data_IF_187740447144
#
_entry.id   IF_187740447144
#
_cell.length_a   1.000
_cell.length_b   1.000
_cell.length_c   1.000
_cell.angle_alpha   90.00
_cell.angle_beta   90.00
_cell.angle_gamma   90.00
#
_symmetry.space_group_name_H-M   'P 1'
#
loop_
_entity.id
_entity.type
_entity.pdbx_description
1 polymer ?
#
# COMPACT_ATOMS: atom_id res chain seq x y z
N UNK A 1 -24.17 6.43 42.17
CA UNK A 1 -25.45 5.26 41.48
C UNK A 1 -25.41 5.25 40.16
N UNK A 2 -25.61 6.06 39.10
CA UNK A 2 -25.68 5.69 37.66
C UNK A 2 -24.04 5.23 37.26
N UNK A 3 -22.99 6.17 37.64
CA UNK A 3 -21.51 5.69 37.55
C UNK A 3 -21.16 4.88 38.16
N UNK A 4 -21.28 4.70 39.67
CA UNK A 4 -20.88 3.08 40.26
C UNK A 4 -21.23 1.47 38.90
N UNK A 5 -22.64 1.98 38.75
CA UNK A 5 -23.09 1.29 37.74
C UNK A 5 -22.35 0.85 36.82
N UNK A 6 -21.68 1.58 36.32
CA UNK A 6 -20.85 1.56 34.58
C UNK A 6 -19.54 1.09 35.29
N UNK A 7 -18.66 1.91 36.31
CA UNK A 7 -17.74 0.98 37.00
C UNK A 7 -17.35 -0.40 36.88
N UNK A 8 -18.45 -0.83 37.63
CA UNK A 8 -18.81 -2.26 38.00
C UNK A 8 -18.96 -3.31 37.00
N UNK A 9 -19.52 -2.77 35.77
CA UNK A 9 -19.74 -4.05 34.22
C UNK A 9 -18.44 -3.60 33.34
N UNK A 10 -17.73 -2.98 33.71
CA UNK A 10 -16.43 -2.33 33.36
C UNK A 10 -15.16 -3.84 34.08
N UNK A 11 -15.77 -3.55 35.12
CA UNK A 11 -14.88 -4.80 35.84
C UNK A 11 -15.41 -6.10 35.71
N UNK A 12 -16.38 -6.37 35.29
CA UNK A 12 -17.11 -8.00 35.21
C UNK A 12 -16.36 -8.20 33.81
N UNK A 13 -16.80 -7.22 33.01
CA UNK A 13 -15.89 -7.61 31.33
C UNK A 13 -14.35 -7.63 31.44
N UNK A 14 -13.71 -7.05 32.21
CA UNK A 14 -12.40 -7.28 32.08
C UNK A 14 -12.11 -8.65 32.60
N UNK A 15 -12.68 -9.45 33.66
CA UNK A 15 -13.21 -10.49 34.48
C UNK A 15 -13.42 -11.43 33.40
N UNK A 16 -14.45 -11.60 32.55
CA UNK A 16 -14.87 -12.48 31.45
C UNK A 16 -13.90 -12.56 30.51
N UNK A 17 -13.34 -11.15 29.88
CA UNK A 17 -12.13 -11.35 29.13
C UNK A 17 -10.95 -12.35 29.65
N UNK A 18 -10.43 -12.46 30.37
CA UNK A 18 -9.66 -12.82 31.31
C UNK A 18 -9.97 -14.29 31.60
N UNK A 19 -11.14 -14.96 32.08
CA UNK A 19 -11.75 -16.20 31.58
C UNK A 19 -11.50 -16.67 30.47
N UNK A 20 -12.24 -16.10 29.11
CA UNK A 20 -11.99 -16.40 28.15
C UNK A 20 -10.95 -16.92 27.42
N UNK A 21 -9.83 -16.04 28.04
CA UNK A 21 -8.67 -16.23 27.14
C UNK A 21 -7.77 -17.33 27.91
N UNK A 22 -8.19 -17.71 29.11
CA UNK A 22 -7.17 -18.65 29.79
C UNK A 22 -8.01 -19.89 29.63
N UNK A 23 -9.31 -20.01 29.38
CA UNK A 23 -10.30 -21.23 28.42
C UNK A 23 -9.80 -21.27 27.15
N UNK A 24 -9.43 -20.42 26.34
CA UNK A 24 -8.50 -21.07 25.10
C UNK A 24 -7.43 -20.99 25.15
N UNK A 25 -6.12 -21.41 26.25
CA UNK A 25 -5.35 -21.67 26.33
C UNK A 25 -5.46 -22.83 26.91
N UNK A 26 -6.31 -23.62 27.88
CA UNK A 26 -6.39 -25.03 28.16
C UNK A 26 -7.05 -25.81 27.63
N UNK A 27 -8.06 -25.19 26.45
CA UNK A 27 -8.68 -26.13 25.23
C UNK A 27 -7.35 -26.70 24.55
N UNK A 28 -6.75 -25.76 23.70
CA UNK A 28 -5.62 -25.97 23.34
C UNK A 28 -4.85 -27.04 24.15
N UNK A 29 -4.85 -26.67 25.15
CA UNK A 29 -3.45 -28.23 25.66
C UNK A 29 -4.50 -29.03 26.40
N UNK A 30 -5.51 -29.36 25.91
CA UNK A 30 -6.40 -31.03 26.25
C UNK A 30 -6.80 -31.50 25.00
N UNK A 31 -6.45 -31.05 23.85
CA UNK A 31 -6.36 -31.72 22.48
C UNK A 31 -5.13 -32.14 21.98
N UNK A 32 -4.25 -32.69 22.31
CA UNK A 32 -3.05 -33.03 22.20
C UNK A 32 -2.47 -34.54 22.80
N UNK A 33 -3.45 -34.79 23.78
CA UNK A 33 -3.01 -35.85 24.91
C UNK A 33 -3.85 -36.81 24.69
N UNK A 34 -4.28 -37.20 23.75
CA UNK A 34 -5.58 -38.79 23.50
C UNK A 34 -5.44 -39.86 22.46
N UNK A 35 -4.35 -39.63 22.07
CA UNK A 35 -3.48 -40.23 20.52
C UNK A 35 -2.41 -41.14 20.76
N UNK A 36 -2.10 -41.82 22.06
CA UNK A 36 -0.93 -42.81 21.76
C UNK A 36 -1.12 -43.94 22.41
N UNK A 37 -1.98 -44.88 22.75
CA UNK A 37 -2.87 -46.15 23.54
C UNK A 37 -2.14 -47.46 22.51
N UNK A 38 -0.98 -47.90 22.07
CA UNK A 38 -1.02 -48.78 21.58
C UNK A 38 0.75 -49.17 21.58
N UNK A 39 1.42 -50.37 22.35
CA UNK A 39 2.76 -50.57 21.60
C UNK A 39 4.16 -50.64 22.19
N UNK A 40 4.38 -51.55 23.18
CA UNK A 40 5.96 -52.20 22.89
C UNK A 40 6.88 -51.37 23.89
N UNK A 41 7.05 -52.51 24.85
CA UNK A 41 8.16 -52.71 25.47
C UNK A 41 9.71 -53.00 24.76
N UNK A 42 10.52 -52.31 25.54
CA UNK A 42 11.88 -52.42 25.61
C UNK A 42 12.67 -51.76 26.55
N UNK A 43 13.48 -52.17 27.52
CA UNK A 43 14.48 -52.53 28.44
C UNK A 43 15.33 -51.47 28.95
N UNK A 44 15.63 -51.34 30.14
CA UNK A 44 16.65 -50.67 31.50
C UNK A 44 17.77 -51.16 30.23
N UNK A 45 18.71 -50.23 30.96
CA UNK A 45 20.03 -49.77 31.93
C UNK A 45 20.81 -48.92 32.43
N UNK A 46 21.52 -48.43 33.61
CA UNK A 46 21.54 -47.64 34.58
C UNK A 46 22.58 -47.15 34.39
N UNK A 47 22.74 -45.95 35.07
CA UNK A 47 23.76 -45.28 35.13
C UNK A 47 24.24 -43.61 34.98
N UNK A 48 24.30 -42.81 36.30
CA UNK A 48 25.56 -42.12 36.54
C UNK A 48 25.09 -40.95 37.59
N UNK A 49 25.69 -41.18 38.51
CA UNK A 49 26.44 -40.12 39.50
C UNK A 49 26.11 -38.82 39.67
N UNK A 50 25.95 -38.24 40.93
CA UNK A 50 26.34 -36.67 41.87
C UNK A 50 27.82 -36.42 41.59
N UNK A 51 27.78 -35.22 41.87
CA UNK A 51 28.66 -34.26 41.85
C UNK A 51 28.37 -33.48 42.34
N UNK A 52 28.90 -33.16 43.78
CA UNK A 52 28.95 -31.39 44.19
C UNK A 52 30.35 -30.71 44.32
N UNK A 53 29.93 -29.29 44.52
CA UNK A 53 31.18 -28.10 44.86
C UNK A 53 31.45 -27.87 43.28
N UNK A 54 31.48 -25.96 43.76
CA UNK A 54 32.48 -25.03 44.60
C UNK A 54 32.04 -23.64 44.30
N UNK A 55 31.82 -23.01 45.47
CA UNK A 55 31.91 -21.61 45.13
C UNK A 55 33.16 -21.28 44.67
N UNK A 56 33.82 -20.27 43.97
CA UNK A 56 35.01 -19.49 43.79
C UNK A 56 34.42 -18.23 43.27
N UNK A 57 34.36 -16.75 43.60
CA UNK A 57 35.30 -16.30 44.51
C UNK A 57 35.96 -14.93 43.14
N UNK A 58 35.15 -13.49 43.51
CA UNK A 58 35.89 -12.34 42.88
C UNK A 58 37.56 -12.28 42.40
N UNK A 59 37.69 -11.74 40.95
CA UNK A 59 38.82 -11.15 40.93
C UNK A 59 38.88 -10.98 39.41
N UNK A 60 39.16 -10.19 38.68
CA UNK A 60 40.16 -8.62 38.80
C UNK A 60 39.73 -7.60 37.33
N UNK A 61 39.34 -6.40 38.16
CA UNK A 61 39.98 -4.80 37.36
C UNK A 61 39.68 -5.10 35.84
N UNK A 62 39.81 -3.77 35.12
CA UNK A 62 40.54 -2.68 33.96
C UNK A 62 39.32 -3.42 32.86
N UNK A 63 38.77 -2.40 32.56
CA UNK A 63 38.09 -1.46 31.55
C UNK A 63 36.67 -0.60 31.85
N UNK A 64 37.15 0.43 32.61
CA UNK A 64 36.51 2.04 32.15
C UNK A 64 36.62 2.92 31.31
N UNK A 65 35.93 2.56 30.02
CA UNK A 65 36.10 3.82 29.54
C UNK A 65 34.74 3.68 28.32
N UNK A 66 34.39 3.27 28.30
CA UNK A 66 32.81 3.23 27.26
C UNK A 66 31.39 3.27 27.68
N UNK A 67 31.37 3.36 29.40
CA UNK A 67 30.17 3.43 29.00
C UNK A 67 28.73 4.62 30.22
N UNK A 68 29.59 5.85 28.92
CA UNK A 68 29.03 7.64 29.54
C UNK A 68 27.89 7.50 27.87
N UNK A 69 28.39 7.20 26.43
CA UNK A 69 28.14 7.16 25.35
C UNK A 69 26.93 6.13 25.37
N UNK A 70 26.71 4.74 26.18
CA UNK A 70 25.45 4.15 26.10
C UNK A 70 24.31 4.66 26.96
N UNK A 71 24.78 5.12 28.38
CA UNK A 71 23.26 6.11 28.84
C UNK A 71 23.12 6.89 28.49
N UNK A 72 23.99 7.57 27.24
CA UNK A 72 23.21 9.04 26.31
C UNK A 72 22.29 8.60 25.66
N UNK A 73 22.19 7.65 24.75
CA UNK A 73 21.65 6.55 23.75
C UNK A 73 20.09 6.08 24.44
N UNK A 74 20.42 5.45 25.55
CA UNK A 74 19.34 5.16 26.35
C UNK A 74 18.22 6.19 26.95
N UNK A 75 18.86 6.99 27.41
CA UNK A 75 18.06 8.46 27.78
C UNK A 75 17.33 9.07 26.87
N UNK A 76 18.15 9.04 25.47
CA UNK A 76 17.37 9.55 24.37
C UNK A 76 16.11 8.76 23.95
N UNK A 77 16.59 7.55 23.42
CA UNK A 77 15.48 6.29 23.34
C UNK A 77 14.12 6.19 24.42
N UNK A 78 14.74 6.47 25.45
CA UNK A 78 13.12 6.24 26.31
C UNK A 78 12.88 7.66 27.01
N UNK A 79 13.08 8.50 25.99
CA UNK A 79 12.46 9.77 25.78
C UNK A 79 11.59 10.02 25.18
N UNK A 80 12.24 9.28 23.98
CA UNK A 80 10.95 8.91 22.76
C UNK A 80 10.12 8.36 23.10
N UNK A 81 10.65 7.35 23.69
CA UNK A 81 9.61 5.94 23.59
C UNK A 81 8.67 6.38 24.52
N UNK A 82 8.48 7.72 25.39
CA UNK A 82 7.55 7.55 26.16
C UNK A 82 6.83 8.88 25.70
N UNK A 83 6.84 9.47 24.89
CA UNK A 83 5.91 10.52 24.00
C UNK A 83 4.76 10.48 23.45
N UNK A 84 4.21 8.66 23.40
CA UNK A 84 3.39 8.26 22.72
C UNK A 84 2.33 7.38 23.60
N UNK A 85 2.51 7.78 25.05
CA UNK A 85 1.63 7.52 26.16
C UNK A 85 0.89 8.88 26.57
N UNK A 86 0.16 9.67 25.83
CA UNK A 86 -0.21 10.81 26.27
C UNK A 86 -1.12 10.41 27.20
N UNK A 87 -1.18 10.72 28.48
CA UNK A 87 -2.25 10.74 29.51
C UNK A 87 -3.16 12.20 29.44
N UNK A 88 -4.20 12.08 29.44
CA UNK A 88 -5.30 13.35 29.68
C UNK A 88 -4.58 14.06 30.55
N UNK A 89 -4.01 13.77 31.70
CA UNK A 89 -2.93 14.26 32.38
C UNK A 89 -1.80 15.10 32.26
N UNK A 90 -1.09 14.79 30.85
CA UNK A 90 -0.10 15.47 30.62
C UNK A 90 0.25 16.80 30.27
N UNK A 91 0.83 17.63 30.85
CA UNK A 91 1.38 19.03 30.63
C UNK A 91 1.06 19.28 29.44
N UNK A 92 0.43 20.85 29.13
CA UNK A 92 0.58 21.00 27.69
C UNK A 92 1.63 21.32 26.85
N UNK A 93 3.00 21.58 27.53
CA UNK A 93 4.11 21.49 26.50
C UNK A 93 3.85 20.38 26.22
N UNK A 94 3.57 19.05 26.95
CA UNK A 94 4.08 17.95 25.94
C UNK A 94 3.20 17.48 24.62
N UNK A 95 2.16 18.53 24.67
CA UNK A 95 0.77 17.71 23.34
C UNK A 95 2.14 19.13 22.34
N UNK A 96 2.25 20.33 22.42
CA UNK A 96 2.90 21.25 21.87
C UNK A 96 4.03 20.27 21.33
N UNK A 97 5.06 19.62 21.99
CA UNK A 97 6.21 19.18 21.64
C UNK A 97 6.06 18.35 20.71
N UNK A 98 4.77 17.33 21.08
CA UNK A 98 4.60 16.39 19.84
C UNK A 98 3.85 16.98 18.89
N UNK A 99 3.26 17.90 18.83
CA UNK A 99 2.95 18.94 17.40
C UNK A 99 4.01 19.20 16.21
N UNK A 100 5.29 19.63 17.32
CA UNK A 100 6.32 19.82 16.79
C UNK A 100 7.37 19.09 16.02
N UNK A 101 7.64 18.10 16.55
CA UNK A 101 7.96 16.88 16.53
C UNK A 101 7.86 16.25 14.69
N UNK A 102 6.09 16.54 15.17
CA UNK A 102 5.38 16.22 13.71
C UNK A 102 5.29 16.69 12.68
N UNK A 103 4.94 18.10 13.03
CA UNK A 103 4.97 19.11 11.54
C UNK A 103 6.84 19.41 11.12
N UNK A 104 7.79 19.04 12.00
CA UNK A 104 9.47 19.39 11.47
C UNK A 104 9.56 18.13 10.87
N UNK A 105 9.13 16.73 11.50
CA UNK A 105 8.98 15.35 10.65
C UNK A 105 8.36 15.16 9.28
N UNK A 106 7.24 15.69 9.33
CA UNK A 106 6.33 15.95 8.20
C UNK A 106 6.99 17.11 6.94
N UNK A 107 7.33 18.01 7.59
CA UNK A 107 8.25 18.93 6.38
C UNK A 107 9.58 18.65 5.69
N UNK A 108 10.15 17.53 6.37
CA UNK A 108 11.29 17.30 6.00
C UNK A 108 10.77 16.13 5.11
N UNK A 109 9.58 15.11 5.45
CA UNK A 109 9.19 13.94 4.63
C UNK A 109 8.46 14.67 3.47
N UNK A 110 8.00 15.98 3.54
CA UNK A 110 7.10 16.31 2.14
C UNK A 110 8.79 16.82 1.17
N UNK A 111 9.58 17.29 1.65
CA UNK A 111 11.01 17.77 1.27
C UNK A 111 11.36 17.21 0.29
N UNK A 112 12.14 15.81 1.20
CA UNK A 112 12.13 14.37 0.49
C UNK A 112 11.47 13.52 -0.75
N UNK A 113 10.25 13.55 -0.39
CA UNK A 113 9.23 13.82 -1.49
C UNK A 113 9.26 14.36 -2.76
N UNK A 114 9.30 15.67 -2.43
CA UNK A 114 9.31 16.77 -3.43
C UNK A 114 10.25 16.55 -4.39
N UNK A 115 11.52 15.81 -3.94
CA UNK A 115 13.12 15.84 -4.19
C UNK A 115 12.61 14.88 -5.05
N UNK A 116 12.48 13.10 -4.31
CA UNK A 116 12.29 11.98 -5.24
C UNK A 116 10.90 12.79 -6.83
N UNK A 117 10.01 13.52 -6.22
CA UNK A 117 9.12 13.01 -7.09
C UNK A 117 9.52 14.03 -8.93
N UNK A 118 10.47 15.12 -8.13
CA UNK A 118 11.28 16.08 -9.22
C UNK A 118 12.06 14.89 -10.28
N UNK A 119 12.16 13.90 -9.79
CA UNK A 119 13.03 12.82 -10.79
C UNK A 119 12.61 12.14 -11.54
N UNK A 120 13.57 11.36 -12.77
CA UNK A 120 12.25 10.72 -13.73
C UNK A 120 11.82 9.60 -13.06
N UNK A 121 10.70 9.60 -13.78
CA UNK A 121 9.24 8.21 -13.75
C UNK A 121 9.81 6.95 -13.18
N UNK A 122 11.25 6.48 -13.77
CA UNK A 122 11.94 5.42 -13.06
C UNK A 122 12.02 5.42 -12.10
N UNK A 123 13.15 6.45 -11.27
CA UNK A 123 13.61 6.48 -10.26
C UNK A 123 12.20 6.50 -9.16
N UNK A 124 11.16 7.42 -9.46
CA UNK A 124 10.20 7.27 -8.73
C UNK A 124 9.85 5.76 -8.49
N UNK A 125 9.29 5.13 -9.87
CA UNK A 125 9.35 3.42 -9.75
C UNK A 125 9.83 2.45 -8.72
N UNK A 126 11.27 2.83 -8.84
CA UNK A 126 12.18 2.37 -7.73
C UNK A 126 12.19 2.61 -6.51
N UNK A 127 12.00 4.13 -6.40
CA UNK A 127 11.36 4.50 -5.55
C UNK A 127 10.26 3.97 -4.06
N UNK A 128 8.73 3.56 -5.27
CA UNK A 128 7.77 2.99 -4.75
C UNK A 128 8.16 1.31 -4.40
N UNK A 129 9.26 0.98 -5.54
CA UNK A 129 9.54 -0.32 -4.87
C UNK A 129 10.05 -0.78 -4.00
N UNK A 130 10.97 0.35 -3.36
CA UNK A 130 11.87 0.21 -1.97
C UNK A 130 10.94 0.53 -0.84
N UNK A 131 9.94 1.37 -0.72
CA UNK A 131 8.86 1.45 0.07
C UNK A 131 7.82 0.35 0.57
N UNK A 132 7.93 -0.29 -0.46
CA UNK A 132 6.69 -2.01 -0.57
C UNK A 132 7.66 -2.83 -0.05
N UNK A 133 9.29 -2.82 -0.43
CA UNK A 133 10.22 -3.65 0.43
C UNK A 133 10.15 -3.73 1.87
N UNK A 134 10.13 -2.21 2.47
CA UNK A 134 10.15 -2.21 3.70
C UNK A 134 8.61 -2.46 4.27
N UNK A 135 7.48 -2.22 3.87
CA UNK A 135 5.96 -2.82 4.43
C UNK A 135 6.16 -3.75 4.20
N UNK A 136 6.91 -5.07 3.71
CA UNK A 136 7.07 -6.25 3.59
C UNK A 136 7.49 -7.10 4.83
N UNK A 137 8.78 -6.23 4.34
CA UNK A 137 9.44 -6.51 5.95
C UNK A 137 8.69 -5.86 7.03
N UNK A 138 8.27 -4.84 7.31
CA UNK A 138 7.42 -4.63 8.44
C UNK A 138 5.95 -5.42 9.02
N UNK A 139 5.40 -6.02 7.96
CA UNK A 139 4.46 -7.09 8.69
C UNK A 139 4.99 -8.44 8.28
N UNK A 140 6.14 -8.61 8.16
CA UNK A 140 6.21 -10.09 8.15
C UNK A 140 6.73 -9.93 9.07
N UNK A 141 7.53 -9.24 10.09
CA UNK A 141 7.65 -8.56 11.22
C UNK A 141 7.16 -9.17 12.33
N UNK A 142 5.99 -8.89 12.20
CA UNK A 142 4.48 -9.20 13.18
C UNK A 142 4.44 -10.18 13.50
N UNK A 143 4.71 -11.18 12.58
CA UNK A 143 4.67 -13.14 13.05
C UNK A 143 5.93 -13.35 13.37
N UNK A 144 7.11 -12.61 13.43
CA UNK A 144 8.75 -13.29 13.44
C UNK A 144 8.47 -14.10 14.52
N UNK A 145 8.26 -12.69 15.48
CA UNK A 145 8.05 -13.53 17.34
C UNK A 145 7.64 -14.66 17.95
N UNK A 146 6.22 -15.15 16.87
CA UNK A 146 5.51 -15.99 17.46
C UNK A 146 5.92 -17.20 16.66
N UNK A 147 6.43 -17.13 15.17
CA UNK A 147 7.25 -18.60 14.30
C UNK A 147 9.12 -18.66 14.73
N UNK A 148 9.55 -17.85 15.79
CA UNK A 148 10.77 -18.06 16.33
C UNK A 148 10.27 -19.11 17.37
N UNK A 149 9.05 -18.85 18.63
CA UNK A 149 8.74 -19.09 19.67
C UNK A 149 8.17 -20.78 19.72
N UNK A 150 7.14 -20.93 17.95
CA UNK A 150 7.38 -22.12 17.40
C UNK A 150 7.94 -22.67 16.55
N UNK A 151 9.46 -22.31 17.03
CA UNK A 151 10.29 -23.18 15.97
C UNK A 151 10.47 -23.63 14.56
N UNK A 152 9.87 -22.59 13.81
CA UNK A 152 9.22 -22.64 12.32
C UNK A 152 10.71 -22.85 11.49
N UNK A 153 10.85 -23.71 10.79
CA UNK A 153 12.31 -23.75 9.85
C UNK A 153 12.06 -22.94 8.98
N UNK A 154 13.18 -22.18 8.62
CA UNK A 154 13.12 -21.54 7.20
C UNK A 154 12.35 -20.34 6.96
N UNK A 155 11.62 -19.89 8.04
CA UNK A 155 10.45 -18.75 7.84
C UNK A 155 11.12 -17.89 7.30
N UNK A 156 11.85 -17.21 7.78
CA UNK A 156 12.28 -16.03 6.99
C UNK A 156 13.02 -15.88 5.54
N UNK A 157 13.72 -17.44 4.94
CA UNK A 157 13.64 -17.61 4.10
C UNK A 157 12.92 -17.63 2.90
N UNK A 158 11.67 -18.70 3.12
CA UNK A 158 10.31 -18.92 2.31
C UNK A 158 9.79 -17.79 2.36
N UNK A 159 9.34 -16.77 3.34
CA UNK A 159 8.57 -15.32 3.31
C UNK A 159 9.30 -14.82 1.84
N UNK A 160 10.83 -14.20 1.92
CA UNK A 160 11.30 -13.82 0.98
C UNK A 160 11.76 -14.35 -0.32
N UNK A 161 12.16 -15.68 -0.20
CA UNK A 161 11.47 -16.53 -1.63
C UNK A 161 10.56 -16.28 -2.46
N UNK A 162 8.89 -16.15 -1.70
CA UNK A 162 7.73 -16.28 -2.11
C UNK A 162 7.95 -14.51 -2.59
N UNK A 163 8.11 -13.28 -2.05
CA UNK A 163 8.20 -11.97 -2.41
C UNK A 163 9.15 -12.08 -3.78
N UNK A 164 10.42 -12.49 -4.04
CA UNK A 164 11.58 -12.57 -5.40
C UNK A 164 10.75 -13.32 -6.19
N UNK A 165 9.84 -14.14 -6.02
CA UNK A 165 8.86 -15.32 -6.52
C UNK A 165 8.12 -14.02 -7.44
N UNK A 166 7.55 -13.48 -6.34
CA UNK A 166 6.04 -12.44 -7.22
C UNK A 166 6.91 -11.14 -8.07
N UNK A 167 7.99 -10.60 -7.78
CA UNK A 167 8.43 -9.71 -8.33
C UNK A 167 9.03 -9.97 -9.29
N UNK A 168 9.89 -11.34 -9.47
CA UNK A 168 10.34 -11.96 -10.93
C UNK A 168 8.76 -11.86 -11.63
N UNK A 169 7.49 -12.19 -11.25
CA UNK A 169 6.67 -12.35 -11.83
C UNK A 169 6.03 -11.35 -12.63
N UNK A 170 6.30 -10.08 -11.69
CA UNK A 170 5.53 -8.94 -11.98
C UNK A 170 6.85 -7.70 -12.34
N UNK A 171 7.51 -8.12 -12.14
CA UNK A 171 9.09 -6.92 -12.84
C UNK A 171 9.95 -7.44 -13.37
N UNK A 172 10.00 -8.46 -13.92
CA UNK A 172 11.41 -9.18 -14.68
C UNK A 172 10.86 -9.04 -15.72
N UNK A 173 10.11 -8.93 -16.51
CA UNK A 173 9.70 -8.97 -18.04
C UNK A 173 10.55 -7.34 -18.73
N UNK A 174 9.87 -6.45 -18.00
CA UNK A 174 10.63 -5.21 -18.85
C UNK A 174 11.98 -5.01 -18.72
N UNK A 175 12.47 -5.12 -17.51
CA UNK A 175 14.08 -5.69 -17.19
C UNK A 175 14.51 -6.37 -18.21
N UNK A 176 14.48 -7.76 -18.39
CA UNK A 176 14.60 -8.39 -19.21
C UNK A 176 14.51 -8.12 -20.29
N UNK A 177 13.70 -7.40 -21.19
CA UNK A 177 13.29 -6.83 -22.42
C UNK A 177 14.61 -5.60 -22.65
N UNK A 178 14.59 -4.70 -21.88
CA UNK A 178 15.61 -3.94 -21.65
C UNK A 178 17.22 -4.38 -22.17
N UNK A 179 17.35 -5.54 -21.00
CA UNK A 179 18.72 -6.23 -20.96
C UNK A 179 19.22 -6.91 -22.41
N UNK A 180 17.83 -7.83 -22.87
CA UNK A 180 17.92 -8.69 -24.29
C UNK A 180 18.57 -7.63 -25.58
N UNK A 181 17.80 -6.25 -25.30
CA UNK A 181 18.90 -5.02 -25.85
C UNK A 181 20.04 -5.07 -26.35
N UNK A 182 20.72 -4.85 -25.08
CA UNK A 182 22.44 -4.72 -25.45
C UNK A 182 22.45 -6.23 -25.37
N UNK A 183 21.97 -7.49 -24.57
CA UNK A 183 23.13 -8.97 -24.47
C UNK A 183 21.81 -9.80 -25.09
N UNK A 184 20.93 -9.96 -26.26
CA UNK A 184 19.95 -10.83 -26.87
C UNK A 184 20.84 -12.19 -26.49
N UNK A 185 21.96 -12.81 -26.94
CA UNK A 185 22.01 -13.85 -26.63
C UNK A 185 22.03 -14.88 -25.32
N UNK A 186 22.12 -13.97 -23.91
CA UNK A 186 22.34 -14.16 -22.80
C UNK A 186 20.35 -14.02 -22.36
N UNK A 187 19.63 -13.70 -22.84
CA UNK A 187 18.35 -12.70 -22.19
C UNK A 187 17.38 -12.93 -22.96
N UNK A 188 17.42 -13.13 -24.35
CA UNK A 188 16.37 -13.60 -25.09
C UNK A 188 15.17 -14.57 -24.54
N UNK A 189 16.20 -15.65 -24.69
CA UNK A 189 15.73 -16.92 -23.52
C UNK A 189 14.96 -16.73 -22.50
N UNK A 190 15.17 -15.68 -21.78
CA UNK A 190 14.56 -15.50 -20.15
C UNK A 190 13.44 -14.76 -20.61
N UNK A 191 13.73 -13.60 -21.70
CA UNK A 191 12.49 -12.43 -21.93
C UNK A 191 11.02 -13.98 -22.67
N UNK A 192 11.97 -14.72 -23.49
CA UNK A 192 10.79 -15.68 -24.14
C UNK A 192 9.94 -16.34 -23.02
N UNK A 193 10.74 -17.15 -22.13
CA UNK A 193 10.32 -18.18 -21.25
C UNK A 193 9.98 -17.58 -19.78
N UNK A 194 9.97 -16.14 -20.00
CA UNK A 194 9.62 -15.86 -18.75
C UNK A 194 8.25 -16.29 -17.67
N UNK A 195 7.04 -16.85 -18.11
CA UNK A 195 6.26 -17.31 -17.35
C UNK A 195 6.36 -18.52 -16.86
N UNK A 196 7.44 -18.79 -17.86
CA UNK A 196 7.79 -20.51 -17.88
C UNK A 196 8.51 -20.45 -16.36
N UNK A 197 9.88 -19.85 -16.20
CA UNK A 197 10.48 -19.34 -15.15
C UNK A 197 9.57 -19.05 -13.37
N UNK A 198 8.78 -18.09 -13.85
CA UNK A 198 7.92 -17.42 -13.05
C UNK A 198 7.04 -18.64 -12.38
N UNK A 199 6.19 -19.61 -13.01
CA UNK A 199 5.62 -20.97 -12.64
C UNK A 199 6.58 -21.53 -11.75
N UNK A 200 7.77 -22.07 -12.35
CA UNK A 200 8.82 -22.65 -12.14
C UNK A 200 9.23 -22.59 -10.48
N UNK A 201 9.68 -21.41 -10.36
CA UNK A 201 9.98 -20.93 -8.68
C UNK A 201 8.56 -20.87 -7.80
N UNK A 202 7.38 -20.40 -8.19
CA UNK A 202 6.44 -20.82 -7.78
C UNK A 202 6.13 -22.09 -7.22
N UNK A 203 6.33 -23.25 -7.66
CA UNK A 203 6.61 -24.65 -7.87
C UNK A 203 7.36 -25.00 -6.94
N UNK A 204 8.55 -24.69 -7.36
CA UNK A 204 9.91 -24.79 -5.96
C UNK A 204 9.41 -24.09 -4.67
N UNK A 205 8.99 -23.07 -4.18
CA UNK A 205 8.44 -22.20 -3.20
C UNK A 205 7.20 -23.14 -2.63
N UNK A 206 6.18 -23.54 -3.39
CA UNK A 206 5.22 -25.13 -2.93
C UNK A 206 5.96 -25.69 -2.27
N UNK A 207 6.73 -25.89 -3.00
CA UNK A 207 7.63 -27.27 -2.90
C UNK A 207 8.12 -27.60 -1.52
N UNK A 208 9.37 -26.30 -1.28
CA UNK A 208 9.71 -25.69 0.05
C UNK A 208 8.89 -25.72 1.13
N UNK A 209 7.71 -24.77 1.01
CA UNK A 209 6.96 -24.94 2.02
C UNK A 209 6.53 -25.95 2.19
N UNK A 210 6.26 -26.98 1.62
CA UNK A 210 5.18 -28.38 1.79
C UNK A 210 6.63 -29.42 2.83
N UNK A 211 7.52 -28.79 2.75
CA UNK A 211 9.05 -30.13 3.03
C UNK A 211 9.01 -29.06 4.46
N UNK A 212 8.69 -27.86 4.76
CA UNK A 212 8.88 -27.39 5.67
C UNK A 212 7.45 -27.95 7.10
N UNK A 213 6.33 -28.40 6.56
CA UNK A 213 5.67 -28.85 7.57
C UNK A 213 6.13 -29.62 8.35
N UNK A 214 5.55 -29.46 9.44
CA UNK A 214 5.79 -30.42 11.18
C UNK A 214 4.46 -30.83 11.62
N UNK A 215 4.14 -31.71 12.22
CA UNK A 215 3.45 -32.43 12.99
C UNK A 215 3.07 -31.64 14.12
N UNK A 216 1.88 -30.95 14.58
CA UNK A 216 1.38 -30.49 15.62
C UNK A 216 1.23 -28.86 15.42
N UNK A 217 1.80 -28.37 14.69
CA UNK A 217 1.63 -27.02 14.22
C UNK A 217 1.40 -26.60 12.75
N UNK A 218 0.54 -27.52 12.17
CA UNK A 218 0.21 -27.49 10.96
C UNK A 218 -1.21 -25.98 10.44
N UNK A 219 -1.88 -26.09 11.24
CA UNK A 219 -2.72 -24.93 11.45
C UNK A 219 -1.99 -23.87 11.46
N UNK A 220 -0.92 -23.41 12.25
CA UNK A 220 -0.13 -22.44 12.47
C UNK A 220 0.78 -22.50 10.85
N UNK A 221 1.46 -23.10 10.38
CA UNK A 221 1.99 -23.16 9.18
C UNK A 221 1.07 -22.67 7.60
N UNK A 222 0.03 -23.03 8.02
CA UNK A 222 -0.73 -22.85 7.24
C UNK A 222 -1.30 -21.49 6.83
N UNK A 223 -1.71 -21.00 7.94
CA UNK A 223 -2.02 -19.80 8.71
C UNK A 223 -0.64 -18.65 8.22
N UNK A 224 0.37 -19.38 8.66
CA UNK A 224 1.28 -18.23 8.06
C UNK A 224 1.59 -18.22 6.37
N UNK A 225 1.25 -19.18 5.88
CA UNK A 225 1.77 -19.36 3.83
C UNK A 225 0.14 -18.34 3.85
N UNK A 226 -1.05 -18.37 4.56
CA UNK A 226 -2.11 -17.39 4.01
C UNK A 226 -2.09 -15.64 4.31
N UNK A 227 -1.39 -15.00 5.41
CA UNK A 227 -0.79 -14.42 6.12
C UNK A 227 0.57 -13.81 4.65
N UNK A 228 1.16 -14.75 4.66
CA UNK A 228 2.48 -14.36 3.24
C UNK A 228 1.62 -13.87 1.87
N UNK A 229 0.84 -14.62 1.37
CA UNK A 229 0.05 -14.59 0.46
C UNK A 229 -0.92 -13.26 0.37
N UNK A 230 -1.11 -12.86 1.46
CA UNK A 230 -2.07 -11.71 1.79
C UNK A 230 -1.54 -10.26 1.56
N UNK A 231 -0.65 -10.54 2.17
CA UNK A 231 0.87 -9.32 2.26
C UNK A 231 1.36 -9.31 0.50
N UNK A 232 1.52 -10.38 0.12
CA UNK A 232 2.03 -9.96 -1.24
C UNK A 232 0.78 -9.53 -2.40
N UNK A 233 -0.01 -9.97 -2.00
CA UNK A 233 -1.45 -9.08 -2.68
C UNK A 233 -1.91 -8.05 -2.38
N UNK A 234 -1.07 -7.94 -1.20
CA UNK A 234 -1.70 -5.93 -0.76
C UNK A 234 -0.29 -5.37 -1.06
N UNK A 235 0.97 -5.85 -1.44
CA UNK A 235 2.38 -5.27 -1.69
C UNK A 235 2.03 -5.25 -3.19
N UNK A 236 2.98 -6.72 -3.73
CA UNK A 236 3.15 -6.55 -5.11
C UNK A 236 1.64 -6.23 -5.92
N UNK A 237 0.75 -6.69 -5.70
CA UNK A 237 -0.11 -6.59 -6.47
C UNK A 237 -0.39 -5.13 -6.82
N UNK A 238 -0.45 -4.40 -5.90
CA UNK A 238 -0.95 -3.00 -5.72
C UNK A 238 0.17 -2.25 -6.50
N UNK A 239 1.41 -2.46 -5.97
CA UNK A 239 2.47 -1.95 -6.51
C UNK A 239 2.48 -2.16 -7.81
N UNK A 240 2.50 -2.91 -8.78
CA UNK A 240 2.15 -3.21 -9.87
C UNK A 240 1.44 -2.33 -10.65
N UNK A 241 0.17 -1.81 -10.11
CA UNK A 241 -0.61 -0.87 -10.58
C UNK A 241 -0.27 0.18 -10.46
N UNK A 242 0.64 0.35 -9.32
CA UNK A 242 1.21 2.17 -9.19
C UNK A 242 1.98 2.49 -9.87
N UNK A 243 3.00 1.08 -9.97
CA UNK A 243 3.46 1.87 -11.10
C UNK A 243 3.64 2.13 -12.89
N UNK A 244 2.25 0.86 -12.80
CA UNK A 244 1.90 1.47 -14.45
C UNK A 244 1.03 2.32 -14.31
N UNK A 245 0.37 3.18 -13.65
CA UNK A 245 0.00 4.70 -13.10
C UNK A 245 1.38 5.45 -13.33
N UNK A 246 2.42 5.41 -13.00
CA UNK A 246 3.42 6.39 -12.59
C UNK A 246 3.85 6.56 -14.18
N UNK A 247 4.05 5.30 -15.05
CA UNK A 247 4.66 5.41 -16.70
C UNK A 247 3.30 5.71 -17.19
N UNK A 248 2.64 5.89 -17.18
CA UNK A 248 1.23 6.81 -17.62
C UNK A 248 1.12 8.10 -17.50
N UNK A 249 2.36 8.50 -16.60
CA UNK A 249 2.05 9.75 -16.53
C UNK A 249 2.08 10.25 -15.08
N UNK A 250 3.11 10.99 -14.24
CA UNK A 250 3.40 11.14 -13.01
C UNK A 250 2.31 11.67 -11.72
N UNK A 251 1.26 12.64 -13.04
CA UNK A 251 0.02 12.96 -12.58
C UNK A 251 -0.77 11.91 -11.83
N UNK A 252 -0.94 10.70 -13.07
CA UNK A 252 -1.41 9.31 -12.02
C UNK A 252 -1.26 8.58 -10.87
N UNK A 253 0.23 9.22 -10.73
CA UNK A 253 0.76 9.16 -9.12
C UNK A 253 0.53 10.09 -8.15
N UNK A 254 1.07 11.61 -8.26
CA UNK A 254 1.47 12.55 -7.20
C UNK A 254 -0.53 13.23 -7.00
N UNK A 255 -1.27 13.21 -7.80
CA UNK A 255 -2.56 13.51 -7.90
C UNK A 255 -3.14 12.81 -6.70
N UNK A 256 -3.33 11.54 -6.64
CA UNK A 256 -3.77 10.90 -5.85
C UNK A 256 -3.40 10.39 -4.13
N UNK A 257 -1.75 10.39 -4.30
CA UNK A 257 -1.37 10.80 -2.75
C UNK A 257 -1.32 11.82 -2.63
N UNK A 258 -1.17 13.29 -2.82
CA UNK A 258 -1.62 14.28 -2.51
C UNK A 258 -2.61 14.20 -1.95
N UNK A 259 -4.42 14.02 -2.67
CA UNK A 259 -5.25 13.57 -2.24
C UNK A 259 -5.49 12.93 -0.62
N UNK A 260 -5.01 11.86 -0.44
CA UNK A 260 -4.93 10.72 0.83
C UNK A 260 -4.35 11.70 2.02
N UNK A 261 -3.16 12.35 1.64
CA UNK A 261 -2.39 13.31 2.19
C UNK A 261 -2.81 14.85 3.13
N UNK A 262 -3.75 15.17 1.88
CA UNK A 262 -4.41 16.25 1.96
C UNK A 262 -5.51 15.82 2.71
N UNK A 263 -6.28 14.67 2.75
CA UNK A 263 -7.70 14.27 3.81
C UNK A 263 -7.44 13.88 5.01
N UNK A 264 -6.22 12.99 5.05
CA UNK A 264 -5.50 13.18 6.74
C UNK A 264 -5.53 14.12 7.33
N UNK A 265 -4.98 15.37 6.70
CA UNK A 265 -4.64 16.12 7.21
C UNK A 265 -5.81 17.26 7.83
N UNK A 266 -6.72 17.57 6.65
CA UNK A 266 -7.85 17.55 6.96
C UNK A 266 -9.00 17.22 8.01
N UNK A 267 -8.94 15.80 8.07
CA UNK A 267 -9.69 15.02 8.78
C UNK A 267 -9.11 15.49 10.24
N UNK A 268 -7.87 15.35 10.49
CA UNK A 268 -7.50 15.69 11.50
C UNK A 268 -8.05 17.46 11.98
N UNK A 269 -7.58 18.09 11.68
CA UNK A 269 -8.19 19.27 12.16
C UNK A 269 -9.23 19.51 12.08
N UNK A 270 -10.22 18.99 10.87
CA UNK A 270 -11.80 18.99 11.38
C UNK A 270 -12.28 18.17 12.58
N UNK A 271 -11.19 17.00 12.68
CA UNK A 271 -11.53 15.91 14.18
C UNK A 271 -11.12 16.77 15.35
N UNK A 272 -10.31 17.69 15.28
CA UNK A 272 -9.57 18.44 16.95
C UNK A 272 -10.72 19.66 16.84
N UNK A 273 -11.05 20.31 15.89
CA UNK A 273 -11.82 21.57 16.65
C UNK A 273 -13.42 21.26 16.36
N UNK A 274 -13.85 20.49 15.68
CA UNK A 274 -15.53 19.87 15.85
C UNK A 274 -15.87 18.64 16.37
N UNK A 275 -14.24 17.61 16.26
CA UNK A 275 -15.16 16.52 16.63
C UNK A 275 -15.60 16.13 17.78
N UNK A 276 -16.86 14.90 18.02
CA UNK A 276 -17.60 14.66 18.79
C UNK A 276 -19.00 15.67 19.68
N UNK A 277 -18.57 16.69 18.28
CA UNK A 277 -19.31 18.24 19.15
C UNK A 277 -21.04 17.63 18.34
N UNK A 278 -20.66 17.09 17.25
CA UNK A 278 -22.37 16.47 16.95
C UNK A 278 -22.47 15.00 17.09
N UNK A 279 -21.46 14.56 17.21
CA UNK A 279 -21.64 12.59 16.55
C UNK A 279 -20.49 12.52 17.71
N UNK A 280 -21.41 11.71 19.24
CA UNK A 280 -20.77 11.77 20.13
C UNK A 280 -20.06 9.88 20.31
N UNK A 281 -20.20 9.91 19.01
CA UNK A 281 -19.41 8.08 18.67
C UNK A 281 -17.91 8.28 17.84
N UNK A 282 -17.00 7.76 17.88
CA UNK A 282 -16.42 7.46 17.24
C UNK A 282 -16.57 6.97 15.97
N UNK A 283 -15.77 7.50 14.64
CA UNK A 283 -16.10 6.55 13.46
C UNK A 283 -16.17 5.00 13.69
N UNK A 284 -15.65 4.88 13.96
CA UNK A 284 -15.37 3.28 14.23
C UNK A 284 -14.64 2.88 15.86
N UNK A 285 -15.15 1.20 16.09
CA UNK A 285 -14.60 0.90 17.28
C UNK A 285 -12.85 0.67 17.07
N UNK A 286 -12.51 0.45 16.43
CA UNK A 286 -11.43 0.08 15.77
C UNK A 286 -10.13 0.92 16.03
N UNK A 287 -10.56 2.73 16.06
CA UNK A 287 -9.86 3.40 15.36
C UNK A 287 -10.78 4.94 16.61
N UNK A 288 -10.80 4.76 17.58
CA UNK A 288 -11.36 5.63 18.56
C UNK A 288 -11.01 7.06 18.65
N UNK A 289 -9.92 7.74 17.76
CA UNK A 289 -9.56 9.05 17.88
C UNK A 289 -10.62 9.78 16.70
N UNK A 290 -10.80 8.67 15.60
CA UNK A 290 -11.54 9.46 14.03
C UNK A 290 -12.90 9.77 14.62
N UNK A 291 -12.95 10.81 13.73
CA UNK A 291 -14.77 11.17 14.18
C UNK A 291 -15.17 11.36 12.89
N UNK A 292 -17.01 11.47 12.61
CA UNK A 292 -17.33 11.90 12.13
C UNK A 292 -17.57 12.75 11.56
N UNK A 293 -17.28 13.94 12.60
CA UNK A 293 -17.24 15.53 11.65
C UNK A 293 -15.65 15.90 11.09
N UNK A 294 -14.60 14.88 11.47
CA UNK A 294 -13.45 15.01 10.58
C UNK A 294 -13.18 14.27 9.18
N UNK A 295 -14.38 13.51 9.09
CA UNK A 295 -14.28 12.04 7.87
C UNK A 295 -15.31 13.50 6.99
N UNK A 296 -16.60 13.69 7.60
CA UNK A 296 -17.14 14.53 6.62
C UNK A 296 -16.61 16.15 6.47
N UNK A 297 -16.11 16.90 7.03
CA UNK A 297 -15.48 17.91 6.98
C UNK A 297 -14.18 17.63 6.38
N UNK A 298 -13.39 16.95 5.52
CA UNK A 298 -12.04 16.50 5.26
C UNK A 298 -12.81 16.18 3.48
N UNK A 299 -14.07 15.49 3.45
CA UNK A 299 -14.49 15.56 2.22
C UNK A 299 -14.50 16.72 1.15
N UNK A 300 -14.99 17.35 1.99
CA UNK A 300 -15.42 19.34 1.39
C UNK A 300 -13.82 19.76 1.48
N UNK A 301 -12.81 19.86 1.86
CA UNK A 301 -11.53 20.58 2.07
C UNK A 301 -10.77 19.80 0.76
N UNK A 302 -11.17 18.29 0.51
CA UNK A 302 -10.23 17.68 -0.34
C UNK A 302 -10.75 17.38 -2.20
N UNK A 303 -11.72 17.92 -1.80
CA UNK A 303 -12.38 18.43 -3.46
C UNK A 303 -12.21 19.41 -3.55
N UNK A 304 -12.51 20.25 -2.92
CA UNK A 304 -11.61 21.69 -3.06
C UNK A 304 -10.14 21.65 -3.64
N UNK A 305 -8.96 20.88 -2.92
CA UNK A 305 -7.73 20.94 -3.17
C UNK A 305 -7.63 20.03 -4.44
N UNK A 306 -8.27 18.84 -4.14
CA UNK A 306 -8.09 18.48 -5.79
C UNK A 306 -8.47 19.05 -7.13
N UNK A 307 -9.73 20.06 -7.05
CA UNK A 307 -10.15 20.85 -8.23
C UNK A 307 -8.78 21.88 -8.69
N UNK A 308 -8.28 22.31 -7.19
CA UNK A 308 -7.18 23.29 -8.03
C UNK A 308 -5.85 22.85 -8.04
N UNK A 309 -5.54 22.11 -6.99
CA UNK A 309 -4.03 21.16 -7.35
C UNK A 309 -4.16 20.54 -8.57
N UNK A 310 -4.80 20.08 -9.24
CA UNK A 310 -5.17 19.46 -10.58
C UNK A 310 -4.83 20.07 -11.58
N UNK A 311 -4.94 21.35 -11.40
CA UNK A 311 -4.96 22.48 -12.31
C UNK A 311 -3.49 23.13 -12.35
N UNK A 312 -2.83 23.00 -11.34
CA UNK A 312 -1.76 23.41 -11.14
C UNK A 312 -0.81 22.42 -11.51
N UNK A 313 -1.15 21.16 -11.36
CA UNK A 313 0.11 20.06 -11.56
C UNK A 313 0.61 20.53 -13.44
N UNK A 314 -1.05 20.35 -14.21
CA UNK A 314 -0.90 20.48 -15.54
C UNK A 314 -0.29 21.85 -16.21
N UNK A 315 0.48 22.53 -15.59
CA UNK A 315 1.03 23.65 -16.00
C UNK A 315 2.94 22.90 -16.15
N UNK A 316 2.91 21.54 -15.87
CA UNK A 316 4.10 20.71 -15.81
C UNK A 316 3.94 19.89 -17.15
N UNK A 317 4.50 20.13 -18.22
CA UNK A 317 4.48 18.67 -19.14
C UNK A 317 5.37 17.20 -18.53
N UNK A 318 6.29 17.15 -18.00
CA UNK A 318 6.48 16.25 -17.17
C UNK A 318 6.26 15.47 -16.30
N UNK A 319 5.53 15.98 -15.73
CA UNK A 319 4.19 15.27 -14.57
C UNK A 319 2.85 14.77 -15.82
N UNK A 320 2.31 15.55 -16.81
CA UNK A 320 1.19 15.06 -17.43
C UNK A 320 1.63 13.95 -18.36
N UNK A 321 2.88 14.41 -19.06
CA UNK A 321 3.34 13.53 -20.26
C UNK A 321 3.92 12.04 -20.06
N UNK A 322 3.21 10.84 -20.54
CA UNK A 322 3.56 9.52 -20.37
C UNK A 322 5.06 9.24 -20.59
N UNK A 323 5.72 8.13 -19.96
CA UNK A 323 7.30 8.02 -20.27
C UNK A 323 7.33 7.46 -21.55
N UNK A 324 6.45 6.43 -22.06
CA UNK A 324 6.92 5.57 -22.97
C UNK A 324 7.69 4.96 -23.09
N UNK A 325 8.45 4.69 -24.15
CA UNK A 325 10.01 4.45 -23.91
C UNK A 325 11.12 5.16 -24.02
N UNK A 326 10.65 6.55 -24.09
CA UNK A 326 11.78 7.41 -23.80
C UNK A 326 13.05 7.02 -23.10
N UNK A 327 14.43 7.40 -23.30
CA UNK A 327 15.76 6.94 -22.79
C UNK A 327 15.55 7.42 -21.51
N UNK A 328 16.41 7.08 -20.85
CA UNK A 328 16.69 7.73 -19.49
C UNK A 328 16.95 9.03 -19.52
N UNK A 329 15.95 9.97 -18.46
CA UNK A 329 16.36 11.57 -18.60
C UNK A 329 16.14 11.91 -19.50
N UNK A 330 15.43 11.35 -20.72
CA UNK A 330 15.27 12.90 -21.70
C UNK A 330 13.74 13.89 -21.35
N UNK A 331 13.87 14.88 -21.96
CA UNK A 331 13.09 15.88 -21.92
C UNK A 331 11.83 15.35 -22.75
N UNK A 332 10.59 15.17 -21.10
CA UNK A 332 9.50 14.64 -21.77
C UNK A 332 8.53 15.92 -23.07
N UNK A 333 8.57 15.78 -23.75
CA UNK A 333 7.16 17.04 -24.56
C UNK A 333 6.44 15.90 -25.69
N UNK A 334 5.02 15.86 -24.83
CA UNK A 334 4.19 14.99 -25.70
C UNK A 334 2.88 15.74 -26.17
N UNK A 335 2.00 14.85 -27.05
CA UNK A 335 0.88 15.93 -27.13
C UNK A 335 0.10 15.34 -25.97
N UNK A 336 -0.42 16.24 -25.15
CA UNK A 336 -1.40 16.17 -24.61
C UNK A 336 -2.39 15.44 -24.52
N UNK A 337 -2.94 14.60 -23.84
CA UNK A 337 -4.16 13.62 -23.88
C UNK A 337 -5.40 14.76 -23.78
N UNK A 338 -6.56 14.50 -24.75
CA UNK A 338 -7.34 15.12 -24.67
C UNK A 338 -8.35 15.94 -23.02
N UNK A 339 -8.09 15.07 -22.24
CA UNK A 339 -8.59 14.80 -21.07
C UNK A 339 -7.45 16.04 -19.84
N UNK A 340 -6.54 16.47 -20.67
CA UNK A 340 -5.72 17.69 -20.07
C UNK A 340 -5.59 18.89 -20.58
N UNK A 341 -6.54 19.06 -21.92
CA UNK A 341 -6.76 20.42 -22.94
C UNK A 341 -8.20 21.26 -22.19
N UNK A 342 -8.08 22.19 -22.32
CA UNK A 342 -9.29 23.43 -21.91
C UNK A 342 -10.50 22.92 -23.46
N UNK A 343 -12.06 22.42 -22.89
CA UNK A 343 -12.96 22.28 -23.46
C UNK A 343 -13.92 23.20 -23.24
N UNK A 344 -14.39 23.65 -24.63
CA UNK A 344 -15.50 24.70 -24.32
C UNK A 344 -17.22 23.42 -24.27
N UNK A 345 -17.98 23.94 -22.90
CA UNK A 345 -18.69 23.50 -22.58
C UNK A 345 -20.36 23.84 -23.46
N UNK A 346 -20.58 23.53 -24.29
CA UNK A 346 -21.69 23.46 -24.90
C UNK A 346 -23.11 23.37 -24.26
N UNK A 347 -23.89 24.01 -23.92
CA UNK A 347 -25.20 23.42 -23.13
C UNK A 347 -25.97 22.65 -24.06
N UNK A 348 -26.83 21.35 -23.54
CA UNK A 348 -27.64 20.94 -24.56
C UNK A 348 -28.96 22.25 -25.17
N UNK A 349 -29.41 21.79 -25.80
CA UNK A 349 -30.41 23.04 -26.88
C UNK A 349 -31.40 22.87 -25.97
N UNK A 350 -31.95 21.69 -25.09
CA UNK A 350 -33.30 21.49 -24.56
C UNK A 350 -33.21 21.98 -23.15
N UNK A 351 -31.96 22.22 -22.31
CA UNK A 351 -31.63 23.35 -21.33
C UNK A 351 -31.61 24.55 -21.78
N UNK A 352 -30.92 24.91 -22.44
CA UNK A 352 -30.89 26.25 -22.79
C UNK A 352 -31.98 27.04 -23.24
N UNK A 353 -32.79 26.13 -23.99
CA UNK A 353 -34.60 26.34 -24.43
C UNK A 353 -35.13 26.54 -23.05
N UNK A 354 -34.91 25.83 -21.66
CA UNK A 354 -35.95 25.73 -21.05
C UNK A 354 -35.44 26.75 -19.56
N UNK A 355 -34.21 26.83 -19.46
CA UNK A 355 -33.71 28.22 -19.11
C UNK A 355 -33.85 29.33 -19.30
N UNK A 356 -33.78 29.73 -21.08
CA UNK A 356 -34.70 30.95 -21.60
C UNK A 356 -36.08 31.06 -21.27
N UNK A 357 -36.57 29.89 -21.38
CA UNK A 357 -38.11 30.24 -21.72
C UNK A 357 -38.90 30.50 -19.92
N UNK A 358 -38.38 29.92 -19.15
CA UNK A 358 -38.51 29.90 -17.86
C UNK A 358 -37.71 30.21 -16.42
N UNK A 359 -36.76 30.40 -16.55
CA UNK A 359 -35.95 31.56 -15.88
C UNK A 359 -35.26 33.04 -16.41
N UNK A 360 -35.22 33.04 -17.65
CA UNK A 360 -34.66 34.34 -18.62
C UNK A 360 -33.36 34.34 -18.58
N UNK A 361 -32.99 32.97 -18.26
CA UNK A 361 -31.35 32.69 -18.44
C UNK A 361 -30.50 32.62 -19.63
N UNK A 362 -29.93 32.95 -20.27
CA UNK A 362 -28.83 32.47 -21.64
C UNK A 362 -27.71 32.07 -20.41
N UNK A 363 -27.67 30.85 -20.81
CA UNK A 363 -26.35 30.16 -20.57
C UNK A 363 -25.56 30.28 -21.42
N UNK A 364 -24.27 30.74 -20.99
CA UNK A 364 -23.11 31.21 -21.89
C UNK A 364 -22.10 29.71 -22.09
N UNK A 365 -21.67 29.22 -22.78
CA UNK A 365 -20.22 28.62 -23.20
C UNK A 365 -19.70 28.78 -22.04
N UNK A 366 -18.60 28.00 -21.19
CA UNK A 366 -17.79 27.94 -20.24
C UNK A 366 -16.77 27.06 -20.85
N UNK A 367 -15.31 27.53 -20.55
CA UNK A 367 -14.21 26.39 -20.74
C UNK A 367 -13.88 25.92 -19.55
N UNK A 368 -13.63 24.51 -19.61
CA UNK A 368 -13.29 23.70 -18.48
C UNK A 368 -12.49 22.82 -18.90
N UNK A 369 -11.12 22.12 -17.62
CA UNK A 369 -10.35 21.26 -18.36
C UNK A 369 -11.08 19.83 -17.59
N UNK A 370 -11.47 18.40 -18.56
CA UNK A 370 -12.45 17.70 -17.90
C UNK A 370 -11.55 16.72 -17.05
N UNK A 371 -10.08 16.50 -16.72
CA UNK A 371 -9.13 15.86 -15.87
C UNK A 371 -9.71 16.92 -14.69
N UNK A 372 -10.00 18.09 -14.12
CA UNK A 372 -10.68 18.72 -12.78
C UNK A 372 -11.82 18.03 -12.64
N UNK A 373 -12.97 17.31 -13.20
CA UNK A 373 -13.95 16.67 -12.44
C UNK A 373 -13.47 15.20 -12.43
N UNK A 374 -12.63 14.70 -13.22
CA UNK A 374 -12.15 13.28 -12.72
C UNK A 374 -11.07 13.54 -11.20
N UNK A 375 -10.46 14.83 -10.90
CA UNK A 375 -9.85 14.76 -9.99
C UNK A 375 -10.94 14.87 -8.89
N UNK A 376 -12.29 15.79 -8.84
CA UNK A 376 -13.16 15.72 -7.86
C UNK A 376 -13.52 13.64 -7.74
N UNK A 377 -13.72 13.09 -8.80
CA UNK A 377 -14.04 11.77 -8.45
C UNK A 377 -13.07 11.09 -7.73
N UNK A 378 -11.29 11.06 -8.44
CA UNK A 378 -10.58 10.26 -7.22
C UNK A 378 -10.70 11.31 -5.45
N UNK A 379 -10.95 12.37 -5.75
CA UNK A 379 -10.98 12.93 -4.39
C UNK A 379 -12.14 12.94 -3.52
N UNK A 380 -13.73 12.06 -3.81
CA UNK A 380 -14.52 11.07 -3.12
C UNK A 380 -14.31 9.81 -2.85
N UNK A 381 -13.49 9.49 -3.78
CA UNK A 381 -13.20 7.92 -3.63
C UNK A 381 -11.77 8.10 -2.71
N UNK A 382 -11.45 8.79 -2.83
CA UNK A 382 -9.65 9.30 -1.71
C UNK A 382 -10.24 10.17 -0.48
N UNK A 383 -11.64 10.62 -0.25
CA UNK A 383 -11.90 10.67 1.22
C UNK A 383 -12.75 9.55 1.81
N UNK A 384 -13.72 9.09 0.71
CA UNK A 384 -14.74 8.07 1.31
C UNK A 384 -14.51 6.67 1.58
N UNK A 385 -13.84 6.20 0.54
CA UNK A 385 -13.69 4.43 1.07
C UNK A 385 -11.95 4.40 1.07
N UNK A 386 -11.22 5.62 0.86
CA UNK A 386 -9.44 5.16 0.70
C UNK A 386 -9.23 5.16 1.97
N UNK A 387 -9.62 6.03 3.02
CA UNK A 387 -9.59 5.63 4.75
C UNK A 387 -9.62 4.01 5.10
N UNK A 388 -10.62 3.14 4.71
CA UNK A 388 -10.67 2.05 4.79
C UNK A 388 -9.27 1.26 4.72
N UNK A 389 -8.96 1.51 4.04
CA UNK A 389 -7.43 0.94 3.71
C UNK A 389 -6.35 1.18 5.32
N UNK A 390 -6.63 2.08 5.57
CA UNK A 390 -6.24 2.41 6.98
C UNK A 390 -6.79 1.85 8.41
N UNK A 391 -8.33 1.96 8.65
CA UNK A 391 -9.02 0.96 9.17
C UNK A 391 -8.65 -0.40 8.89
N UNK A 392 -8.14 -0.99 8.05
CA UNK A 392 -8.09 -2.42 7.69
C UNK A 392 -6.23 -2.51 8.28
N UNK A 393 -5.61 -1.86 8.59
CA UNK A 393 -4.39 -1.81 9.18
C UNK A 393 -4.17 -1.66 10.62
N UNK A 394 -5.38 -0.76 11.06
CA UNK A 394 -5.84 -0.33 12.19
C UNK A 394 -5.78 -2.05 13.12
N UNK A 395 -7.06 -2.80 11.98
CA UNK A 395 -7.06 -3.91 12.50
C UNK A 395 -6.08 -4.99 12.70
N UNK A 396 -5.58 -5.11 11.60
CA UNK A 396 -4.22 -5.78 11.81
C UNK A 396 -3.27 -5.07 13.25
N UNK A 397 -2.76 -4.41 13.22
CA UNK A 397 -2.53 -4.08 14.24
C UNK A 397 -2.92 -4.10 15.86
N UNK A 398 -4.28 -4.22 15.81
CA UNK A 398 -5.14 -4.70 17.01
C UNK A 398 -5.13 -6.42 17.22
N UNK A 399 -5.02 -6.66 16.21
CA UNK A 399 -5.25 -8.50 16.72
C UNK A 399 -3.76 -8.76 16.76
N UNK A 400 -2.76 -8.21 16.34
CA UNK A 400 -1.15 -8.35 17.32
C UNK A 400 -1.15 -8.10 18.00
N UNK A 401 -1.71 -6.83 19.04
CA UNK A 401 -1.64 -6.29 20.25
C UNK A 401 -0.32 -5.03 20.07
N UNK A 402 -0.18 -4.49 18.65
CA UNK A 402 0.79 -3.50 18.61
C UNK A 402 -0.22 -2.03 18.13
N UNK A 403 0.95 -1.03 18.51
CA UNK A 403 0.32 0.15 18.26
C UNK A 403 0.69 0.57 16.70
N UNK A 404 1.83 0.48 16.43
CA UNK A 404 2.84 0.71 15.07
C UNK A 404 3.37 -0.42 14.18
N UNK A 405 3.32 -0.47 13.07
CA UNK A 405 3.77 -1.70 12.55
C UNK A 405 5.52 -1.65 12.34
N UNK A 406 6.38 -0.40 12.88
CA UNK A 406 7.77 -0.32 12.97
C UNK A 406 7.84 0.69 13.86
N UNK A 407 8.90 1.10 14.16
CA UNK A 407 9.53 2.80 14.50
C UNK A 407 10.86 3.22 13.48
N UNK A 408 10.42 3.07 12.28
CA UNK A 408 11.32 3.85 11.38
C UNK A 408 11.28 5.67 11.45
N UNK A 409 10.22 6.08 11.56
CA UNK A 409 9.74 7.39 11.69
C UNK A 409 9.16 7.77 12.95
N UNK A 410 10.24 8.69 13.60
CA UNK A 410 10.40 8.95 14.53
C UNK A 410 9.08 9.69 15.17
N UNK A 411 7.78 9.58 16.14
CA UNK A 411 6.61 10.02 16.02
C UNK A 411 5.66 9.41 14.68
N UNK A 412 5.93 8.75 14.11
CA UNK A 412 5.55 8.57 12.47
C UNK A 412 4.90 7.58 12.46
N UNK A 413 5.40 6.23 13.42
CA UNK A 413 5.14 5.05 13.04
C UNK A 413 5.81 3.90 11.77
N UNK A 414 5.57 2.98 11.32
CA UNK A 414 6.00 2.30 10.32
C UNK A 414 5.71 2.98 9.09
N UNK A 415 6.39 2.52 7.77
CA UNK A 415 6.03 2.60 6.55
C UNK A 415 4.71 2.37 5.87
N UNK A 416 4.12 1.10 6.65
CA UNK A 416 3.12 0.99 6.31
C UNK A 416 1.72 1.55 6.95
N UNK A 417 2.26 1.92 8.11
CA UNK A 417 0.97 3.52 8.98
C UNK A 417 0.76 4.44 7.94
N UNK A 418 1.78 4.49 6.52
CA UNK A 418 1.60 5.56 6.10
C UNK A 418 1.13 5.70 4.55
N UNK A 419 1.58 4.38 3.89
CA UNK A 419 0.71 3.67 2.85
C UNK A 419 -0.43 3.17 2.59
N UNK A 420 -0.89 3.05 3.86
CA UNK A 420 -2.24 1.47 4.13
C UNK A 420 -3.55 2.56 3.34
N UNK A 421 -3.66 3.81 3.14
CA UNK A 421 -4.73 4.11 2.41
C UNK A 421 -4.59 4.23 0.66
N UNK A 422 -3.11 4.25 0.78
CA UNK A 422 -2.46 4.31 -0.66
C UNK A 422 -3.02 2.97 -1.33
N UNK A 423 -2.82 1.67 -0.82
CA UNK A 423 -2.92 0.27 -1.45
C UNK A 423 -4.34 0.22 -2.19
N UNK A 424 -5.36 0.92 -1.46
CA UNK A 424 -6.70 0.37 -2.28
C UNK A 424 -6.79 1.73 -3.26
N UNK A 425 -6.18 2.94 -2.83
CA UNK A 425 -6.21 4.11 -3.74
C UNK A 425 -5.40 3.67 -5.07
N UNK A 426 -3.90 3.14 -5.23
CA UNK A 426 -3.42 2.89 -6.17
C UNK A 426 -4.21 2.15 -7.22
N UNK A 427 -5.12 0.90 -6.88
CA UNK A 427 -5.43 0.02 -7.36
C UNK A 427 -7.11 0.83 -8.20
N UNK A 428 -7.54 1.48 -7.35
CA UNK A 428 -9.21 2.53 -7.90
C UNK A 428 -8.33 3.79 -9.17
N UNK A 429 -7.15 4.10 -8.87
CA UNK A 429 -6.25 4.62 -9.91
C UNK A 429 -6.67 4.10 -11.43
N UNK A 430 -5.16 2.81 -11.44
CA UNK A 430 -5.35 2.04 -12.28
C UNK A 430 -6.67 1.74 -12.94
N UNK A 431 -7.57 1.23 -12.36
CA UNK A 431 -8.92 0.67 -12.69
C UNK A 431 -9.46 2.09 -13.32
N UNK A 432 -9.65 3.17 -13.11
CA UNK A 432 -10.78 4.03 -12.92
C UNK A 432 -9.58 4.94 -14.74
N UNK A 433 -8.76 5.11 -14.40
CA UNK A 433 -7.68 5.15 -15.83
C UNK A 433 -7.93 4.49 -16.88
N UNK A 434 -7.85 2.96 -16.79
CA UNK A 434 -8.29 2.56 -17.87
C UNK A 434 -9.34 2.58 -18.59
N UNK A 435 -10.67 2.91 -17.46
CA UNK A 435 -11.71 2.57 -17.60
C UNK A 435 -12.69 3.90 -18.10
N UNK A 436 -12.13 4.98 -17.90
CA UNK A 436 -12.63 6.17 -18.06
C UNK A 436 -11.74 7.13 -19.05
N UNK A 437 -10.69 7.10 -18.94
CA UNK A 437 -9.86 8.01 -19.65
C UNK A 437 -8.85 7.91 -20.50
N UNK A 438 -8.03 6.59 -20.37
CA UNK A 438 -7.31 6.12 -21.04
C UNK A 438 -8.03 5.63 -22.74
N UNK A 439 -7.57 6.65 -23.48
CA UNK A 439 -7.99 6.59 -25.11
C UNK A 439 -7.33 5.40 -25.50
N UNK A 440 -7.98 4.96 -26.49
CA UNK A 440 -7.38 3.58 -27.22
C UNK A 440 -6.53 4.49 -28.73
N UNK A 441 -5.59 4.92 -28.65
CA UNK A 441 -4.96 5.40 -29.44
C UNK A 441 -4.08 4.49 -30.10
N UNK A 442 -4.38 3.80 -31.30
CA UNK A 442 -3.76 2.92 -31.21
C UNK A 442 -2.67 3.42 -32.70
N UNK A 443 -1.58 3.31 -32.27
CA UNK A 443 -0.20 4.00 -32.88
C UNK A 443 -0.44 3.22 -33.99
N UNK A 444 -0.61 3.60 -35.26
CA UNK A 444 -0.89 3.11 -37.25
C UNK A 444 0.28 2.30 -36.93
N UNK A 445 1.87 2.84 -36.55
CA UNK A 445 3.12 2.07 -36.64
C UNK A 445 2.77 0.57 -35.92
N UNK A 446 2.57 0.48 -34.99
CA UNK A 446 2.62 -0.92 -34.36
C UNK A 446 1.50 -1.58 -34.82
N UNK A 447 0.40 -1.02 -35.84
CA UNK A 447 -0.54 -2.29 -36.58
C UNK A 447 -0.01 -2.51 -37.55
N UNK A 448 0.59 -1.39 -38.46
CA UNK A 448 1.82 -1.84 -39.75
C UNK A 448 2.99 -3.20 -38.88
N UNK A 449 3.62 -3.20 -38.05
CA UNK A 449 4.42 -4.28 -37.98
C UNK A 449 3.96 -5.65 -37.51
N UNK A 450 2.78 -5.54 -36.71
CA UNK A 450 1.86 -6.68 -36.68
C UNK A 450 1.56 -7.15 -38.06
N UNK A 451 0.96 -6.44 -39.15
CA UNK A 451 0.23 -7.02 -40.32
C UNK A 451 1.41 -7.49 -41.08
N UNK A 452 3.15 -6.85 -40.87
CA UNK A 452 4.00 -7.11 -41.80
C UNK A 452 4.30 -8.54 -41.40
N UNK A 453 4.34 -8.95 -39.96
CA UNK A 453 4.18 -10.35 -38.98
C UNK A 453 3.91 -11.71 -40.19
N UNK A 454 2.37 -11.48 -40.63
CA UNK A 454 1.27 -12.27 -41.10
C UNK A 454 1.77 -12.65 -42.20
N UNK A 455 1.08 -14.23 -42.21
CA UNK A 455 1.05 -14.60 -44.08
C UNK A 455 0.33 -13.80 -45.01
N UNK A 456 0.84 -14.19 -46.76
CA UNK A 456 0.51 -13.24 -47.57
C UNK A 456 -1.24 -13.61 -47.94
N UNK A 457 -1.80 -14.72 -47.07
CA UNK A 457 -3.25 -15.29 -47.31
C UNK A 457 -3.57 -13.89 -46.12
N UNK A 458 -3.17 -14.23 -45.14
CA UNK A 458 -3.95 -13.50 -43.79
C UNK A 458 -4.20 -11.40 -44.53
N UNK A 459 -2.95 -11.54 -45.34
CA UNK A 459 -2.33 -9.66 -45.20
C UNK A 459 -3.57 -9.50 -46.52
N UNK A 460 -3.96 -10.25 -46.88
CA UNK A 460 -4.93 -10.21 -48.01
C UNK A 460 -6.11 -10.14 -47.52
N UNK A 461 -6.75 -11.13 -47.12
CA UNK A 461 -7.97 -11.09 -45.95
C UNK A 461 -8.11 -9.48 -45.44
N UNK A 462 -7.01 -8.73 -44.63
CA UNK A 462 -6.88 -7.48 -44.22
C UNK A 462 -7.20 -6.43 -45.13
N UNK A 463 -6.38 -6.54 -46.05
CA UNK A 463 -6.36 -5.54 -47.40
C UNK A 463 -7.89 -5.92 -48.17
N UNK A 464 -8.72 -6.65 -48.33
CA UNK A 464 -10.29 -6.56 -48.70
C UNK A 464 -11.15 -6.25 -47.27
N UNK A 465 -10.62 -6.76 -46.10
CA UNK A 465 -11.72 -5.63 -45.20
C UNK A 465 -11.82 -4.30 -44.82
N UNK A 466 -10.46 -3.63 -45.33
CA UNK A 466 -9.96 -2.39 -45.17
C UNK A 466 -10.54 -1.68 -46.05
N UNK A 467 -10.17 -2.23 -47.21
CA UNK A 467 -10.67 -1.48 -48.39
C UNK A 467 -12.59 -1.54 -48.73
N UNK A 468 -13.18 -2.74 -48.31
CA UNK A 468 -14.68 -2.30 -47.73
C UNK A 468 -15.11 -1.50 -46.64
N UNK A 469 -14.44 -1.37 -45.91
CA UNK A 469 -14.65 -0.63 -44.39
C UNK A 469 -14.47 1.28 -45.33
N UNK A 470 -13.86 1.45 -46.02
CA UNK A 470 -12.95 2.62 -46.42
C UNK A 470 -14.00 3.08 -47.85
N UNK A 471 -14.31 2.15 -48.59
CA UNK A 471 -15.67 2.63 -49.22
C UNK A 471 -16.83 2.79 -48.51
N UNK A 472 -17.60 2.16 -48.02
CA UNK A 472 -18.19 2.38 -46.61
C UNK A 472 -18.45 3.84 -46.43
N UNK A 473 -16.96 4.12 -45.74
CA UNK A 473 -17.04 5.71 -45.25
C UNK A 473 -17.33 6.41 -46.14
N UNK A 474 -16.48 6.31 -47.55
CA UNK A 474 -16.54 7.52 -48.45
C UNK A 474 -17.78 7.47 -49.47
N UNK A 475 -18.42 6.01 -49.58
CA UNK A 475 -19.47 6.15 -50.08
C UNK A 475 -21.13 6.91 -49.12
N UNK A 476 -20.73 7.20 -48.10
CA UNK A 476 -21.77 7.72 -46.86
C UNK A 476 -20.78 9.22 -46.63
N UNK A 477 -20.07 9.99 -47.31
CA UNK A 477 -19.86 10.82 -47.39
C UNK A 477 -20.17 11.77 -48.35
N UNK A 478 -20.98 10.91 -50.05
CA UNK A 478 -21.00 11.37 -51.11
C UNK A 478 -22.42 11.05 -51.55
N UNK A 479 -23.13 10.65 -50.64
CA UNK A 479 -24.87 10.71 -50.51
C UNK A 479 -25.10 11.04 -49.31
#
# INVERSE_FOLDING_TARGET
MRTDNIRNRKEQLKKQEKKDFDSSKDEETSTSDEEESSGGNRSKIAGKENHQNKNIINQKTNNNNNNNNIKEKDIIDSSVNNADNLKATDPPSAKYKKLAIRSVMGAFMIGFFTIVLSTDHFIVALFVIALQLLVFKEMIALRYIEAKEKKIPHFRTLNWFFLFTSFFFFYAKPILITLANYYPDIFQHFVRYHLWHSFSLYCIGFVLFILTLRKGVYRYQFSQLTWTLMILMMVVVQSNFLISNIYQGLIWFILPVSIIVCNDIFAYFNGFFLGKKFINRPLMKISPNKTWEGFIGATGWTLLFAYYFCGFLLKYDWIVCPKGNTGFMESLHCTRDPVFLEKEFIFPPEITTIAFKYLGITLLPFTYIPIQFHALVLALFGSLIAPFGGFFASGIKRAYKVKDFDTIFPGHGGVTDRTDCQFIMGLFIHVYYNTFIKTLEIDPTFIWQNIMMLSMEEKMVIYEKLKQSIEFTTGTITA
#
